data_IF_545987808912
#
_entry.id   IF_545987808912
#
_cell.length_a   1.000
_cell.length_b   1.000
_cell.length_c   1.000
_cell.angle_alpha   90.00
_cell.angle_beta   90.00
_cell.angle_gamma   90.00
#
_symmetry.space_group_name_H-M   'P 1'
#
loop_
_entity.id
_entity.type
_entity.pdbx_description
1 polymer ?
#
# COMPACT_ATOMS: atom_id res chain seq x y z
N UNK A 1 6.04 24.79 -16.02
CA UNK A 1 4.64 24.47 -15.37
C UNK A 1 4.42 25.73 -14.63
N UNK A 2 5.45 26.16 -13.69
CA UNK A 2 5.25 27.16 -12.65
C UNK A 2 5.02 28.26 -13.22
N UNK A 3 5.74 28.60 -14.25
CA UNK A 3 5.86 30.58 -15.13
C UNK A 3 4.73 30.21 -15.77
N UNK A 4 4.52 29.15 -16.22
CA UNK A 4 3.10 29.09 -16.96
C UNK A 4 2.10 29.28 -16.51
N UNK A 5 2.23 29.01 -15.44
CA UNK A 5 0.49 29.74 -14.15
C UNK A 5 0.97 30.34 -13.43
N UNK A 6 1.92 30.77 -13.03
CA UNK A 6 1.90 31.81 -11.92
C UNK A 6 3.04 33.26 -12.82
N UNK A 7 3.75 33.39 -14.00
CA UNK A 7 4.27 34.15 -14.29
C UNK A 7 5.69 34.60 -13.94
N UNK A 8 6.05 33.78 -12.94
CA UNK A 8 7.18 34.06 -11.84
C UNK A 8 8.28 33.21 -12.80
N UNK A 9 9.78 33.26 -13.02
CA UNK A 9 10.93 32.31 -12.87
C UNK A 9 11.35 32.33 -12.00
N UNK A 10 11.57 31.02 -11.39
CA UNK A 10 12.28 30.55 -10.43
C UNK A 10 12.63 29.10 -10.26
N UNK A 11 13.77 29.50 -9.72
CA UNK A 11 15.53 28.16 -9.73
C UNK A 11 14.34 26.78 -9.09
N UNK A 12 14.53 25.31 -9.21
CA UNK A 12 13.96 24.60 -9.26
C UNK A 12 14.47 24.46 -7.54
N UNK A 13 15.58 25.17 -7.20
CA UNK A 13 16.38 25.15 -5.71
C UNK A 13 15.22 26.14 -5.09
N UNK A 14 14.77 27.54 -5.48
CA UNK A 14 13.98 28.38 -4.90
C UNK A 14 12.54 27.45 -4.56
N UNK A 15 12.45 26.91 -5.66
CA UNK A 15 10.87 25.88 -5.07
C UNK A 15 10.54 24.61 -4.21
N UNK A 16 12.23 24.24 -4.32
CA UNK A 16 11.94 23.17 -2.68
C UNK A 16 12.40 24.06 -2.03
N UNK A 17 12.90 24.88 -1.70
CA UNK A 17 12.96 25.72 -0.63
C UNK A 17 11.67 26.20 -0.10
N UNK A 18 11.07 27.04 -0.86
CA UNK A 18 9.45 27.24 -0.79
C UNK A 18 8.96 25.83 0.09
N UNK A 19 8.86 25.13 -0.56
CA UNK A 19 7.86 23.92 -0.38
C UNK A 19 8.04 23.05 1.38
N UNK A 20 9.55 23.22 1.39
CA UNK A 20 10.28 22.75 2.80
C UNK A 20 9.95 24.06 3.76
N UNK A 21 9.69 25.15 3.47
CA UNK A 21 9.39 26.14 4.18
C UNK A 21 7.83 26.06 4.38
N UNK A 22 7.16 25.71 3.61
CA UNK A 22 5.68 25.47 4.28
C UNK A 22 5.40 23.76 4.84
N UNK A 23 5.94 23.34 5.38
CA UNK A 23 6.73 22.22 6.01
C UNK A 23 5.99 20.86 5.67
N UNK A 24 6.51 20.94 4.07
CA UNK A 24 6.18 19.39 3.06
C UNK A 24 7.27 18.77 3.24
N UNK A 25 8.17 17.78 3.15
CA UNK A 25 8.84 17.14 3.02
C UNK A 25 8.77 15.80 2.03
N UNK A 26 9.84 15.80 0.89
CA UNK A 26 9.84 14.31 0.07
C UNK A 26 10.26 12.95 0.68
N UNK A 27 8.99 12.38 0.52
CA UNK A 27 9.09 11.31 1.02
C UNK A 27 8.79 9.44 0.11
N UNK A 28 8.75 8.85 1.07
CA UNK A 28 8.26 7.47 0.19
C UNK A 28 6.74 7.13 0.39
N UNK A 29 5.72 7.36 -0.63
CA UNK A 29 4.15 6.55 -0.55
C UNK A 29 4.07 5.28 -0.16
N UNK A 30 3.43 5.17 0.39
CA UNK A 30 2.23 3.85 0.63
C UNK A 30 1.60 3.39 -0.40
N UNK A 31 1.49 2.31 -0.76
CA UNK A 31 0.55 1.62 -1.88
C UNK A 31 -0.79 1.27 -0.63
N UNK A 32 -1.78 1.48 -1.23
CA UNK A 32 -2.83 0.93 -0.27
C UNK A 32 -4.08 0.81 -1.27
N UNK A 33 -4.60 -0.48 -0.81
CA UNK A 33 -6.08 -0.92 -1.23
C UNK A 33 -7.17 -0.67 -1.00
N UNK A 34 -6.79 -0.04 0.52
CA UNK A 34 -8.07 0.58 1.69
C UNK A 34 -9.06 0.83 0.56
N UNK A 35 -8.67 1.74 -0.13
CA UNK A 35 -9.65 2.63 -1.27
C UNK A 35 -10.36 1.95 -2.40
N UNK A 36 -9.88 0.35 -2.44
CA UNK A 36 -10.39 -0.15 -3.49
C UNK A 36 -11.04 -1.50 -3.14
N UNK A 37 -11.49 -1.58 -1.93
CA UNK A 37 -11.87 -2.66 -0.77
C UNK A 37 -13.54 -2.45 -0.75
N UNK A 38 -14.18 -3.47 -1.08
CA UNK A 38 -15.12 -3.39 -0.64
C UNK A 38 -15.50 -3.95 0.78
N UNK A 39 -15.84 -3.52 1.61
CA UNK A 39 -15.70 -3.74 3.13
C UNK A 39 -16.56 -4.32 3.56
N UNK A 40 -18.07 -4.76 3.10
CA UNK A 40 -18.82 -5.63 3.60
C UNK A 40 -18.36 -7.21 3.13
N UNK A 41 -17.64 -7.61 1.90
CA UNK A 41 -17.08 -8.50 1.48
C UNK A 41 -16.20 -8.55 2.96
N UNK A 42 -15.37 -7.77 3.02
CA UNK A 42 -13.83 -7.95 3.67
C UNK A 42 -14.17 -8.39 5.13
N UNK A 43 -15.10 -7.67 6.15
CA UNK A 43 -15.72 -7.87 7.20
C UNK A 43 -16.02 -9.33 7.23
N UNK A 44 -16.92 -9.42 6.55
CA UNK A 44 -17.64 -11.64 5.95
C UNK A 44 -16.47 -12.14 6.19
N UNK A 45 -15.59 -11.35 5.21
CA UNK A 45 -14.24 -12.73 4.89
C UNK A 45 -13.55 -12.91 6.52
N UNK A 46 -13.06 -11.98 6.67
CA UNK A 46 -12.40 -11.57 8.69
C UNK A 46 -13.48 -12.39 9.60
N UNK A 47 -15.00 -12.09 9.68
CA UNK A 47 -15.82 -13.35 10.59
C UNK A 47 -15.47 -15.09 10.47
N UNK A 48 -15.25 -15.06 8.57
CA UNK A 48 -14.89 -16.76 8.49
C UNK A 48 -13.69 -17.23 8.94
N UNK A 49 -12.70 -16.11 9.05
CA UNK A 49 -11.12 -16.49 9.40
C UNK A 49 -11.30 -16.41 10.81
N UNK A 50 -11.65 -16.15 11.59
CA UNK A 50 -11.68 -15.99 13.08
C UNK A 50 -12.44 -16.94 13.63
N UNK A 51 -13.40 -17.81 12.78
CA UNK A 51 -14.60 -18.99 13.25
C UNK A 51 -13.72 -19.93 12.90
N UNK A 52 -12.80 -19.98 11.89
CA UNK A 52 -11.74 -21.22 11.42
C UNK A 52 -10.91 -21.24 12.20
N UNK A 53 -10.36 -20.36 12.98
CA UNK A 53 -9.01 -19.85 13.79
C UNK A 53 -9.45 -20.85 15.37
N UNK A 54 -10.90 -20.39 15.45
CA UNK A 54 -11.53 -20.87 16.53
C UNK A 54 -11.97 -22.62 17.18
N UNK A 55 -12.19 -22.87 16.11
CA UNK A 55 -12.38 -24.56 15.24
C UNK A 55 -11.15 -25.17 15.24
N UNK A 56 -10.14 -24.53 14.61
CA UNK A 56 -8.94 -24.94 14.72
C UNK A 56 -8.04 -25.28 16.13
N UNK A 57 -8.34 -24.19 17.30
CA UNK A 57 -7.88 -24.77 18.79
C UNK A 57 -8.40 -25.52 19.31
N UNK A 58 -9.83 -25.53 19.05
CA UNK A 58 -10.60 -27.12 19.84
C UNK A 58 -9.78 -28.08 18.68
N UNK A 59 -9.63 -28.15 17.77
CA UNK A 59 -9.03 -29.58 17.35
C UNK A 59 -10.00 -30.01 15.93
N UNK A 60 -11.20 -29.59 16.00
CA UNK A 60 -12.44 -29.79 14.91
C UNK A 60 -11.94 -29.53 13.55
N UNK A 61 -10.68 -28.51 12.67
CA UNK A 61 -10.61 -28.71 11.76
C UNK A 61 -9.07 -28.37 11.95
N UNK A 62 -8.25 -28.91 10.34
CA UNK A 62 -7.07 -28.38 10.51
C UNK A 62 -6.99 -26.97 9.87
N UNK A 63 -6.08 -26.07 9.36
CA UNK A 63 -6.33 -24.85 9.00
C UNK A 63 -5.21 -25.03 8.01
N UNK A 64 -5.62 -24.68 6.87
CA UNK A 64 -4.17 -24.54 5.95
C UNK A 64 -4.07 -23.31 5.16
N UNK A 65 -3.25 -22.36 5.44
CA UNK A 65 -3.04 -20.74 4.70
C UNK A 65 -2.78 -21.57 3.56
N UNK A 66 -3.53 -21.06 2.23
CA UNK A 66 -3.36 -20.29 0.67
C UNK A 66 -2.75 -19.16 0.69
N UNK A 67 -1.30 -18.58 0.41
CA UNK A 67 -1.29 -17.36 0.00
C UNK A 67 -0.56 -17.42 -1.63
N UNK A 68 -0.39 -16.51 -2.43
CA UNK A 68 -0.40 -15.66 -3.76
C UNK A 68 0.66 -14.69 -3.45
N UNK A 69 2.18 -14.69 -3.93
CA UNK A 69 2.94 -13.63 -3.80
C UNK A 69 3.27 -13.45 -5.21
N UNK A 70 2.45 -12.07 -5.13
CA UNK A 70 3.32 -11.62 -7.57
C UNK A 70 4.51 -10.92 -6.80
N UNK A 71 5.76 -11.29 -7.49
CA UNK A 71 6.63 -9.93 -7.32
C UNK A 71 6.80 -9.18 -8.96
N UNK A 72 6.78 -8.01 -8.31
CA UNK A 72 7.43 -7.24 -10.12
C UNK A 72 8.54 -6.53 -10.40
N UNK A 73 8.92 -6.33 -11.31
CA UNK A 73 10.18 -5.78 -11.83
C UNK A 73 10.59 -4.62 -11.60
N UNK A 74 8.52 -3.75 -11.45
CA UNK A 74 9.21 -2.17 -11.14
C UNK A 74 8.84 -1.97 -9.24
N UNK A 75 9.76 -1.02 -9.39
CA UNK A 75 10.51 -0.15 -7.59
C UNK A 75 8.81 0.01 -7.14
N UNK A 76 8.50 -0.80 -6.76
CA UNK A 76 7.56 -0.06 -4.98
C UNK A 76 7.33 1.11 -4.47
N UNK A 77 8.38 1.67 -5.04
CA UNK A 77 8.81 3.04 -4.09
C UNK A 77 8.31 4.33 -4.96
N UNK A 78 7.30 4.60 -4.29
CA UNK A 78 6.51 6.01 -5.59
C UNK A 78 7.13 7.31 -4.51
N UNK A 79 8.37 8.16 -4.86
CA UNK A 79 8.24 9.13 -3.96
C UNK A 79 7.29 10.42 -4.32
N UNK A 80 6.65 11.18 -3.45
CA UNK A 80 6.23 12.39 -3.56
C UNK A 80 6.52 13.36 -2.10
N UNK A 81 5.88 14.60 -2.56
CA UNK A 81 5.72 15.87 -1.64
C UNK A 81 4.37 16.04 -0.52
N UNK A 82 4.71 15.94 0.67
CA UNK A 82 3.78 15.44 1.40
C UNK A 82 4.26 16.48 2.93
N UNK A 83 3.01 17.46 3.72
CA UNK A 83 3.48 18.01 4.87
C UNK A 83 3.74 16.97 5.61
N UNK A 84 4.69 17.24 7.07
CA UNK A 84 5.74 16.54 7.54
C UNK A 84 4.57 15.91 8.98
N UNK A 85 4.82 14.90 9.08
CA UNK A 85 3.65 14.28 9.73
C UNK A 85 2.13 13.27 8.76
N UNK A 86 2.01 13.76 8.04
CA UNK A 86 1.04 12.68 7.67
C UNK A 86 1.65 11.60 6.33
N UNK A 87 0.62 10.57 6.01
CA UNK A 87 1.11 9.41 5.29
C UNK A 87 0.30 10.16 4.17
N UNK A 88 1.49 9.07 3.46
CA UNK A 88 0.83 9.49 1.93
C UNK A 88 0.31 8.21 1.69
N UNK A 89 -0.92 8.02 0.85
CA UNK A 89 -1.17 6.54 0.56
C UNK A 89 -1.74 6.68 -1.04
N UNK A 90 -0.79 5.99 -1.95
CA UNK A 90 -0.90 5.98 -3.37
C UNK A 90 -1.47 5.16 -3.72
N UNK A 91 -2.71 4.70 -4.74
CA UNK A 91 -3.42 3.58 -5.22
C UNK A 91 -2.39 2.82 -5.70
N UNK A 92 -2.81 1.38 -6.03
CA UNK A 92 -1.49 0.63 -6.58
C UNK A 92 -1.97 0.68 -7.81
N UNK A 93 -0.81 0.41 -8.55
CA UNK A 93 -0.67 0.19 -9.96
C UNK A 93 -1.09 -1.00 -10.77
N UNK A 94 -1.86 -1.46 -10.87
CA UNK A 94 -2.46 -2.50 -11.64
C UNK A 94 -1.82 -3.11 -12.96
N UNK A 95 -0.88 -2.45 -13.35
CA UNK A 95 -0.42 -2.97 -14.94
C UNK A 95 1.05 -3.21 -14.97
N UNK A 96 1.61 -3.71 -14.05
CA UNK A 96 2.59 -4.45 -13.66
C UNK A 96 2.90 -5.72 -14.31
N UNK A 97 3.56 -6.41 -15.34
CA UNK A 97 3.72 -8.16 -15.29
C UNK A 97 4.34 -8.12 -14.08
N UNK A 98 3.73 -9.44 -13.52
CA UNK A 98 4.21 -10.07 -12.18
C UNK A 98 4.28 -11.38 -12.18
N UNK A 99 5.69 -11.97 -11.98
CA UNK A 99 5.29 -13.19 -11.65
C UNK A 99 5.21 -13.50 -10.08
N UNK A 100 4.13 -14.52 -10.51
CA UNK A 100 3.24 -15.36 -9.21
C UNK A 100 3.72 -16.36 -8.76
N UNK A 101 4.33 -16.72 -7.04
CA UNK A 101 4.86 -17.49 -6.81
C UNK A 101 3.21 -17.70 -5.80
N UNK A 102 3.39 -19.23 -5.36
CA UNK A 102 2.18 -19.63 -4.87
C UNK A 102 2.92 -20.56 -3.57
N UNK A 103 2.06 -20.28 -2.31
CA UNK A 103 2.79 -20.68 -1.48
C UNK A 103 1.95 -21.28 -0.28
N UNK A 104 2.06 -22.75 0.32
CA UNK A 104 0.94 -23.37 0.99
C UNK A 104 2.17 -23.35 2.96
N UNK A 105 1.38 -22.53 3.60
CA UNK A 105 2.09 -22.84 5.38
C UNK A 105 0.63 -23.56 6.22
N UNK A 106 1.15 -24.24 6.46
CA UNK A 106 0.18 -24.74 7.74
C UNK A 106 1.22 -24.86 8.98
N UNK A 107 0.25 -24.53 10.08
CA UNK A 107 0.66 -24.57 11.33
C UNK A 107 1.29 -26.03 11.85
N UNK A 108 2.17 -26.53 12.22
CA UNK A 108 2.26 -27.76 12.95
C UNK A 108 2.30 -27.33 14.49
N UNK A 109 1.23 -28.00 15.09
CA UNK A 109 1.14 -27.72 16.04
C UNK A 109 2.31 -28.94 17.29
#
# INVERSE_FOLDING_TARGET
>A
LIQNSTGKECSLGTVKRTIKNFNYSHKRMRHSLKKQRNEVYFERAYDELVSCVEMEKEGVIDLYYFDESGFSQKSNLPYGWSEKGVAIECTVYQNSKKLNVLWNYHHNK
#
